data_IF_982134656245
#
_entry.id   IF_982134656245
#
_cell.length_a   1.000
_cell.length_b   1.000
_cell.length_c   1.000
_cell.angle_alpha   90.00
_cell.angle_beta   90.00
_cell.angle_gamma   90.00
#
_symmetry.space_group_name_H-M   'P 1'
#
loop_
_entity.id
_entity.type
_entity.pdbx_description
1 polymer ?
#
# COMPACT_ATOMS: atom_id res chain seq x y z
N UNK A 1 19.27 4.61 10.64
CA UNK A 1 18.20 3.17 10.47
C UNK A 1 17.25 3.27 12.11
N UNK A 2 16.57 3.78 12.19
CA UNK A 2 15.57 4.31 13.45
C UNK A 2 14.79 3.56 12.98
N UNK A 3 14.50 2.04 13.09
CA UNK A 3 13.10 1.43 13.05
C UNK A 3 12.29 1.93 14.09
N UNK A 4 11.14 2.80 14.00
CA UNK A 4 9.70 3.12 15.06
C UNK A 4 9.34 1.73 15.28
N UNK A 5 9.53 0.82 16.30
CA UNK A 5 8.79 -0.11 16.93
C UNK A 5 7.74 0.18 17.47
N UNK A 6 6.73 0.48 16.86
CA UNK A 6 5.42 0.99 17.92
C UNK A 6 4.76 -0.25 18.23
N UNK A 7 4.89 0.01 19.62
CA UNK A 7 4.39 -1.43 20.23
C UNK A 7 2.93 -0.91 20.55
N UNK A 8 2.06 -2.14 20.26
CA UNK A 8 0.79 -2.57 20.63
C UNK A 8 0.49 -1.86 21.84
N UNK A 9 0.90 -1.24 22.65
CA UNK A 9 1.13 -0.22 24.27
C UNK A 9 0.72 1.22 24.02
N UNK A 10 1.41 1.66 23.04
CA UNK A 10 1.59 3.08 22.65
C UNK A 10 -0.10 3.32 21.93
N UNK A 11 -0.57 2.32 21.00
CA UNK A 11 -2.08 2.95 20.81
C UNK A 11 -2.70 2.86 21.78
N UNK A 12 -2.90 2.08 23.41
CA UNK A 12 -3.71 3.06 24.31
C UNK A 12 -3.90 4.02 24.48
N UNK A 13 -2.24 4.44 25.05
CA UNK A 13 -1.71 5.24 24.94
C UNK A 13 -2.15 6.91 24.42
N UNK A 14 -1.65 6.60 22.76
CA UNK A 14 -1.98 7.48 22.12
C UNK A 14 -3.80 7.65 21.76
N UNK A 15 -4.95 6.67 22.16
CA UNK A 15 -6.56 6.84 21.74
C UNK A 15 -7.10 6.92 23.07
N UNK A 16 -6.34 6.83 24.35
CA UNK A 16 -7.29 6.45 25.69
C UNK A 16 -8.11 7.92 26.16
N UNK A 17 -8.14 9.02 25.31
CA UNK A 17 -8.35 10.09 26.16
C UNK A 17 -10.10 10.42 25.62
N UNK A 18 -11.14 9.83 24.94
CA UNK A 18 -12.08 9.92 24.82
C UNK A 18 -13.06 9.13 24.07
N UNK A 19 -13.62 8.06 24.96
CA UNK A 19 -15.05 7.33 25.06
C UNK A 19 -15.93 7.48 26.37
N UNK A 20 -16.44 8.46 26.19
CA UNK A 20 -18.17 8.97 26.77
C UNK A 20 -18.84 7.61 26.59
N UNK A 21 -18.37 6.86 26.89
CA UNK A 21 -19.74 6.01 26.95
C UNK A 21 -19.34 4.59 28.74
N UNK A 22 -20.96 4.45 29.52
CA UNK A 22 -20.33 4.08 30.32
C UNK A 22 -20.56 2.50 30.37
N UNK A 23 -19.84 1.93 30.60
CA UNK A 23 -20.13 -0.18 30.98
C UNK A 23 -20.99 -0.33 31.46
N UNK A 24 -21.76 -0.75 30.82
CA UNK A 24 -22.72 -2.02 31.77
C UNK A 24 -22.24 -3.73 31.70
N UNK A 25 -21.93 -4.23 32.26
CA UNK A 25 -21.81 -5.47 32.66
C UNK A 25 -22.80 -6.26 31.48
N UNK A 26 -21.33 -6.86 31.20
CA UNK A 26 -21.40 -8.34 30.28
C UNK A 26 -19.97 -8.51 29.64
N UNK A 27 -19.65 -9.80 29.19
CA UNK A 27 -18.32 -9.89 29.27
C UNK A 27 -18.49 -9.71 26.81
N UNK A 28 -18.55 -8.07 27.65
CA UNK A 28 -18.61 -7.54 26.25
C UNK A 28 -17.41 -6.63 25.13
N UNK A 29 -16.63 -7.48 24.25
CA UNK A 29 -15.97 -6.54 23.62
C UNK A 29 -15.77 -5.17 23.65
N UNK A 30 -14.54 -4.96 24.28
CA UNK A 30 -14.29 -3.27 24.62
C UNK A 30 -14.46 -2.22 23.44
N UNK A 31 -15.26 -1.10 23.44
CA UNK A 31 -15.02 -0.21 22.44
C UNK A 31 -13.82 0.47 21.86
N UNK A 32 -13.41 -0.65 20.19
CA UNK A 32 -12.17 -0.67 19.60
C UNK A 32 -11.39 -1.81 19.52
N UNK A 33 -11.99 -2.99 20.17
CA UNK A 33 -11.46 -4.45 19.89
C UNK A 33 -11.58 -5.04 18.65
N UNK A 34 -12.45 -4.80 18.03
CA UNK A 34 -12.40 -4.67 16.34
C UNK A 34 -11.02 -4.12 15.42
N UNK A 35 -11.24 -2.95 15.97
CA UNK A 35 -10.09 -2.06 15.45
C UNK A 35 -8.94 -2.39 15.90
N UNK A 36 -8.49 -2.74 17.02
CA UNK A 36 -7.38 -3.36 17.04
C UNK A 36 -7.15 -4.61 16.50
N UNK A 37 -7.78 -5.50 16.59
CA UNK A 37 -7.50 -6.84 15.73
C UNK A 37 -7.19 -6.59 14.26
N UNK A 38 -7.67 -5.73 13.21
CA UNK A 38 -7.78 -5.27 12.29
C UNK A 38 -6.33 -4.53 12.28
N UNK A 39 -5.56 -3.18 13.27
CA UNK A 39 -4.60 -2.83 13.04
C UNK A 39 -3.59 -3.81 13.09
N UNK A 40 -3.88 -4.71 14.24
CA UNK A 40 -2.54 -6.00 14.37
C UNK A 40 -2.53 -6.81 13.12
N UNK A 41 -4.04 -7.16 11.86
CA UNK A 41 -3.74 -7.62 10.86
C UNK A 41 -2.77 -7.11 9.78
N UNK A 42 -3.01 -5.86 10.01
CA UNK A 42 -2.92 -4.80 8.48
C UNK A 42 -1.46 -4.57 8.63
N UNK A 43 -1.00 -4.43 10.05
CA UNK A 43 0.78 -4.13 9.96
C UNK A 43 1.22 -5.31 9.95
N UNK A 44 0.69 -6.40 10.95
CA UNK A 44 1.38 -8.09 10.08
C UNK A 44 1.88 -7.97 8.64
N UNK A 45 0.86 -7.74 7.65
CA UNK A 45 0.71 -7.64 6.32
C UNK A 45 1.68 -6.26 5.90
N UNK A 46 1.63 -5.67 6.36
CA UNK A 46 2.53 -3.83 6.18
C UNK A 46 3.67 -4.46 6.23
N UNK A 47 4.29 -5.10 7.44
CA UNK A 47 5.79 -5.61 7.66
C UNK A 47 5.95 -7.10 6.71
N UNK A 48 5.12 -7.42 6.19
CA UNK A 48 5.62 -8.58 5.62
C UNK A 48 6.75 -8.39 4.46
N UNK A 49 8.21 -9.33 4.32
CA UNK A 49 8.70 -9.69 3.32
C UNK A 49 7.85 -8.86 1.65
N UNK A 50 6.93 -10.24 1.78
CA UNK A 50 5.97 -9.73 0.75
C UNK A 50 6.21 -8.13 -0.28
N UNK A 51 5.75 -7.40 1.02
CA UNK A 51 5.05 -5.76 0.69
C UNK A 51 6.42 -5.35 1.02
N UNK A 52 7.37 -5.71 0.98
CA UNK A 52 9.30 -5.38 1.11
C UNK A 52 9.40 -5.64 -0.92
N UNK A 53 8.73 -5.63 -1.68
CA UNK A 53 8.78 -6.22 -2.88
C UNK A 53 9.82 -5.45 -3.54
N UNK A 54 9.69 -4.16 -3.53
CA UNK A 54 10.60 -3.23 -4.17
C UNK A 54 11.84 -3.70 -3.75
N UNK A 55 12.40 -3.60 -2.13
CA UNK A 55 13.72 -3.98 -1.92
C UNK A 55 14.60 -5.39 -1.91
N UNK A 56 12.99 -6.56 -2.21
CA UNK A 56 13.64 -7.85 -2.05
C UNK A 56 13.24 -8.30 -3.33
N UNK A 57 12.99 -7.84 -4.42
CA UNK A 57 11.97 -8.86 -6.02
C UNK A 57 13.37 -8.84 -6.90
N UNK A 58 14.16 -9.82 -6.94
CA UNK A 58 15.22 -10.02 -7.99
C UNK A 58 14.83 -9.16 -9.54
N UNK A 59 13.68 -9.13 -10.18
CA UNK A 59 13.13 -8.30 -11.18
C UNK A 59 13.43 -6.77 -11.32
N UNK A 60 12.86 -6.80 -9.88
CA UNK A 60 12.94 -4.82 -9.86
C UNK A 60 14.05 -4.53 -9.84
N UNK A 61 15.63 -5.01 -8.36
CA UNK A 61 16.35 -4.80 -8.93
C UNK A 61 17.53 -5.30 -9.61
N UNK A 62 17.35 -6.22 -10.67
CA UNK A 62 18.04 -6.69 -11.42
C UNK A 62 17.67 -6.22 -12.65
N UNK A 63 16.72 -5.84 -13.33
CA UNK A 63 15.85 -5.69 -14.79
C UNK A 63 15.04 -3.73 -15.29
N UNK A 64 14.66 -3.93 -13.48
CA UNK A 64 14.02 -2.07 -13.57
C UNK A 64 14.79 -1.25 -13.02
N UNK A 65 16.01 -1.02 -13.17
CA UNK A 65 16.56 -0.05 -12.48
C UNK A 65 16.47 1.09 -12.98
N UNK A 66 17.04 2.22 -12.75
CA UNK A 66 16.64 3.45 -13.54
C UNK A 66 18.01 3.58 -14.72
N UNK A 67 19.01 3.01 -14.99
CA UNK A 67 19.95 2.43 -16.13
C UNK A 67 19.02 2.29 -17.48
N UNK A 68 17.97 0.70 -16.56
CA UNK A 68 17.26 0.28 -17.88
C UNK A 68 16.59 0.88 -18.48
N UNK A 69 15.12 1.55 -17.87
CA UNK A 69 14.32 2.88 -17.70
C UNK A 69 15.08 3.55 -18.60
N UNK A 70 16.06 4.85 -18.57
CA UNK A 70 16.70 5.60 -19.36
C UNK A 70 17.12 5.04 -20.24
N UNK A 71 17.15 3.72 -20.83
CA UNK A 71 17.75 3.03 -22.02
C UNK A 71 16.63 2.77 -23.45
N UNK A 72 15.61 2.29 -22.34
CA UNK A 72 14.38 1.62 -22.75
C UNK A 72 15.05 0.16 -23.46
N UNK A 73 15.13 -0.61 -22.18
CA UNK A 73 15.96 -2.10 -22.69
C UNK A 73 15.20 -2.77 -21.30
N UNK A 74 13.97 -2.83 -20.96
CA UNK A 74 13.79 -3.78 -20.30
C UNK A 74 12.87 -4.77 -20.96
N UNK A 75 12.82 -5.81 -20.85
CA UNK A 75 12.04 -7.06 -21.34
C UNK A 75 10.64 -6.77 -21.25
N UNK A 76 9.26 -6.64 -22.05
CA UNK A 76 7.78 -6.04 -22.12
C UNK A 76 7.91 -7.57 -20.59
N UNK A 77 8.38 -9.04 -20.61
CA UNK A 77 7.62 -10.09 -20.05
C UNK A 77 8.28 -9.61 -18.85
N UNK A 78 9.04 -9.39 -18.06
CA UNK A 78 9.49 -8.79 -17.18
C UNK A 78 8.73 -7.36 -16.53
N UNK A 79 8.09 -6.36 -17.29
CA UNK A 79 7.33 -5.72 -17.04
C UNK A 79 6.23 -6.44 -16.41
N UNK A 80 5.70 -7.43 -17.51
CA UNK A 80 4.32 -7.46 -16.88
C UNK A 80 4.42 -8.16 -15.59
N UNK A 81 5.44 -9.31 -15.35
CA UNK A 81 5.84 -9.96 -13.75
C UNK A 81 5.40 -9.01 -13.27
N UNK A 82 6.34 -7.99 -13.27
CA UNK A 82 6.31 -7.28 -12.32
C UNK A 82 5.45 -6.35 -11.69
N UNK A 83 4.45 -6.01 -12.99
CA UNK A 83 3.20 -5.26 -12.90
C UNK A 83 1.76 -6.48 -11.96
N UNK A 84 2.31 -7.39 -12.77
CA UNK A 84 1.27 -8.34 -12.53
C UNK A 84 1.27 -8.63 -10.37
N UNK A 85 2.82 -8.79 -10.26
CA UNK A 85 3.14 -9.07 -8.99
C UNK A 85 2.64 -7.75 -7.69
N UNK A 86 3.22 -6.77 -8.39
CA UNK A 86 2.62 -5.64 -7.64
C UNK A 86 1.49 -5.24 -7.29
N UNK A 87 0.70 -5.68 -8.36
CA UNK A 87 -1.04 -5.36 -8.20
C UNK A 87 -1.70 -6.28 -7.76
N UNK A 88 -1.18 -7.72 -7.40
CA UNK A 88 -1.70 -8.75 -6.53
C UNK A 88 -1.38 -8.08 -5.23
N UNK A 89 -0.74 -7.75 -4.70
CA UNK A 89 0.04 -7.46 -3.35
C UNK A 89 -0.77 -6.07 -2.99
N UNK A 90 -1.25 -5.02 -3.78
CA UNK A 90 -1.63 -4.05 -3.71
C UNK A 90 -3.57 -4.50 -3.26
N UNK A 91 -4.04 -5.44 -4.37
CA UNK A 91 -5.24 -5.84 -4.18
C UNK A 91 -5.39 -6.83 -2.69
N UNK A 92 -4.56 -7.62 -2.21
CA UNK A 92 -4.36 -8.06 -0.67
C UNK A 92 -4.55 -7.19 0.14
N UNK A 93 -3.73 -5.96 0.15
CA UNK A 93 -3.80 -5.06 1.28
C UNK A 93 -5.33 -3.88 1.69
N UNK A 94 -5.60 -3.72 0.39
CA UNK A 94 -6.28 -2.31 -0.42
C UNK A 94 -7.76 -2.76 0.77
N UNK A 95 -8.24 -4.08 1.12
CA UNK A 95 -9.83 -4.33 1.62
C UNK A 95 -9.32 -4.48 3.28
N UNK A 96 -8.10 -4.70 3.91
CA UNK A 96 -7.94 -4.59 4.93
C UNK A 96 -7.38 -2.91 5.44
N UNK A 97 -6.87 -2.33 4.26
CA UNK A 97 -6.73 -0.51 4.77
C UNK A 97 -8.36 0.02 4.76
N UNK A 98 -9.07 -0.18 3.99
CA UNK A 98 -10.46 0.26 3.91
C UNK A 98 -11.05 -0.20 5.22
N UNK A 99 -10.70 -1.67 5.42
CA UNK A 99 -11.74 -2.35 7.32
C UNK A 99 -11.17 -1.42 8.03
N UNK A 100 -9.45 -1.14 8.26
CA UNK A 100 -9.16 -0.55 9.24
C UNK A 100 -9.31 1.23 9.19
N UNK A 101 -9.43 2.04 8.19
CA UNK A 101 -10.22 2.87 7.81
C UNK A 101 -11.60 3.64 8.06
N UNK A 102 -12.37 2.26 7.56
CA UNK A 102 -13.84 2.39 8.50
C UNK A 102 -14.38 2.14 9.70
N UNK A 103 -13.61 1.57 10.31
CA UNK A 103 -13.67 1.03 11.81
C UNK A 103 -13.09 2.49 12.58
N UNK A 104 -12.19 3.45 12.32
CA UNK A 104 -11.62 3.90 13.03
C UNK A 104 -12.65 5.67 12.54
N UNK A 105 -13.07 5.26 11.30
CA UNK A 105 -14.14 6.75 10.99
C UNK A 105 -15.43 6.37 12.31
N UNK A 106 -15.92 5.22 12.69
CA UNK A 106 -16.81 5.09 13.42
C UNK A 106 -16.33 5.03 14.86
N UNK A 107 -14.93 5.39 15.48
CA UNK A 107 -14.44 5.83 16.75
C UNK A 107 -14.25 6.91 17.22
N UNK A 108 -13.50 7.62 15.65
CA UNK A 108 -12.82 8.22 15.51
C UNK A 108 -12.93 9.64 14.75
N UNK A 109 -12.86 11.13 15.03
CA UNK A 109 -12.74 11.98 13.16
C UNK A 109 -12.30 11.22 12.30
N UNK A 110 -12.84 12.10 10.89
CA UNK A 110 -12.24 11.47 9.57
C UNK A 110 -10.89 12.17 9.71
N UNK A 111 -10.34 12.82 10.18
CA UNK A 111 -9.29 13.62 10.05
C UNK A 111 -8.24 12.55 11.01
N UNK A 112 -8.42 12.12 11.92
CA UNK A 112 -7.83 10.62 12.69
C UNK A 112 -7.59 9.65 11.78
N UNK A 113 -8.32 9.30 11.21
CA UNK A 113 -8.71 8.50 10.40
C UNK A 113 -7.30 8.50 9.12
N UNK A 114 -7.58 9.53 8.93
CA UNK A 114 -6.52 9.92 7.40
C UNK A 114 -4.84 10.36 7.73
N UNK A 115 -5.02 10.99 8.98
CA UNK A 115 -3.82 11.20 9.56
C UNK A 115 -3.12 9.98 9.75
N UNK A 116 -3.91 8.91 10.41
CA UNK A 116 -3.44 7.35 11.07
C UNK A 116 -2.67 6.49 9.37
N UNK A 117 -4.00 6.38 8.51
CA UNK A 117 -3.76 5.80 7.49
C UNK A 117 -2.08 6.21 6.63
N UNK A 118 -2.34 7.75 6.40
CA UNK A 118 -0.97 8.50 5.92
C UNK A 118 0.15 7.79 6.59
N UNK A 119 0.43 8.16 8.08
CA UNK A 119 1.35 7.75 8.61
C UNK A 119 1.99 5.88 8.65
N UNK A 120 0.96 5.66 8.97
CA UNK A 120 1.06 3.76 9.11
C UNK A 120 1.18 3.01 7.82
N UNK A 121 0.24 3.44 6.58
CA UNK A 121 0.13 2.77 5.60
C UNK A 121 0.51 3.29 3.84
N UNK A 122 0.21 4.64 4.18
CA UNK A 122 1.30 5.66 3.29
C UNK A 122 2.81 5.17 2.74
N UNK A 123 3.32 5.52 4.08
CA UNK A 123 4.67 5.06 4.20
C UNK A 123 5.53 3.74 3.11
N UNK A 124 4.62 2.51 3.91
CA UNK A 124 5.08 1.35 3.34
C UNK A 124 4.11 1.01 1.45
N UNK A 125 3.10 1.91 1.05
CA UNK A 125 2.48 1.35 -0.03
C UNK A 125 2.93 2.38 -1.20
N UNK A 126 3.47 3.85 -0.70
CA UNK A 126 4.00 4.58 -1.96
C UNK A 126 4.86 3.83 -2.47
N UNK A 127 6.40 2.97 -1.64
CA UNK A 127 7.01 2.29 -3.23
C UNK A 127 6.48 1.67 -3.92
N UNK A 128 5.81 1.13 -3.65
CA UNK A 128 4.50 0.08 -4.59
C UNK A 128 3.79 0.37 -5.42
N UNK A 129 3.37 1.92 -5.49
CA UNK A 129 2.78 2.22 -6.04
C UNK A 129 3.42 2.76 -7.19
N UNK A 130 4.70 3.72 -6.66
CA UNK A 130 5.39 4.00 -7.40
C UNK A 130 5.59 3.60 -8.41
N UNK A 131 6.75 2.35 -8.09
CA UNK A 131 7.02 1.24 -8.62
C UNK A 131 5.80 0.65 -9.95
N UNK A 132 4.56 0.64 -10.09
CA UNK A 132 3.79 0.23 -10.90
C UNK A 132 3.14 1.84 -11.66
N UNK A 133 3.45 2.96 -11.17
CA UNK A 133 3.23 3.90 -12.23
C UNK A 133 4.65 4.24 -13.15
N UNK A 134 5.75 3.24 -12.70
CA UNK A 134 7.15 3.83 -13.42
C UNK A 134 7.13 2.84 -14.64
N UNK A 135 5.86 1.39 -14.13
CA UNK A 135 5.89 0.01 -15.06
C UNK A 135 5.34 0.88 -15.92
N UNK A 136 4.17 1.22 -15.46
CA UNK A 136 3.04 1.76 -16.42
C UNK A 136 3.62 2.88 -17.78
N UNK A 137 4.17 3.64 -17.18
CA UNK A 137 5.37 4.69 -18.01
C UNK A 137 5.89 4.00 -19.09
N UNK A 138 6.25 3.27 -18.79
CA UNK A 138 7.59 2.64 -19.50
C UNK A 138 6.74 1.59 -20.31
N UNK A 139 5.78 1.02 -20.39
CA UNK A 139 4.90 -0.20 -21.01
C UNK A 139 4.60 0.96 -22.24
N UNK A 140 3.45 2.27 -21.82
CA UNK A 140 3.30 3.05 -22.68
C UNK A 140 4.87 4.06 -24.07
N UNK A 141 5.47 4.02 -22.96
CA UNK A 141 7.15 4.15 -23.85
C UNK A 141 7.31 3.51 -24.83
N UNK A 142 6.78 1.85 -24.81
CA UNK A 142 7.43 0.94 -26.13
C UNK A 142 6.61 0.82 -26.88
N UNK A 143 5.06 0.98 -26.32
CA UNK A 143 4.10 1.00 -27.57
C UNK A 143 4.47 1.74 -28.35
N UNK A 144 4.28 1.36 -29.63
CA UNK A 144 4.43 2.44 -31.05
C UNK A 144 3.39 3.44 -30.83
N UNK A 145 3.24 4.54 -30.87
CA UNK A 145 2.48 5.27 -31.32
C UNK A 145 1.59 5.37 -32.36
N UNK A 146 0.43 4.57 -32.79
CA UNK A 146 -0.31 4.53 -33.51
C UNK A 146 -1.01 5.29 -33.66
N UNK A 147 -0.58 6.71 -34.52
CA UNK A 147 -0.77 8.24 -34.64
C UNK A 147 0.14 8.62 -35.74
N UNK A 148 0.11 7.89 -36.74
CA UNK A 148 0.70 8.42 -38.29
C UNK A 148 -0.99 7.50 -39.42
N UNK A 149 -1.75 8.42 -39.63
CA UNK A 149 -2.74 8.12 -40.85
C UNK A 149 -1.93 7.80 -41.91
N UNK A 150 -2.06 6.59 -42.12
CA UNK A 150 -1.69 6.36 -43.70
C UNK A 150 -2.51 6.86 -44.61
N UNK A 151 -1.11 7.69 -45.41
CA UNK A 151 -1.59 8.51 -46.20
C UNK A 151 -2.04 7.79 -47.61
N UNK A 152 -3.27 7.68 -47.84
CA UNK A 152 -4.04 6.69 -49.34
C UNK A 152 -3.50 7.47 -50.12
N UNK A 153 -2.30 6.82 -51.01
CA UNK A 153 -1.64 7.32 -52.60
C UNK A 153 -2.79 6.18 -53.42
N UNK A 154 -3.69 7.07 -53.89
CA UNK A 154 -3.46 7.16 -55.18
C UNK A 154 -3.63 6.12 -56.56
#
# INVERSE_FOLDING_TARGET
MTGVQVRSSDFCAAFGASVQQPCSGGTSPYPGQRLAELVVELTTLLLSEELNFVDTNMYVKGWFTPYHRRRKVVNPLILQQIQHQATALLARVEPKVEAVTQEMRHLFPDSTAQEWIQQHVSAVLEPLQSLLEDVQVTIQEMLPSSAHPFPAGQ
#
